data_IF_469054012986
#
_entry.id   IF_469054012986
#
_cell.length_a   1.000
_cell.length_b   1.000
_cell.length_c   1.000
_cell.angle_alpha   90.00
_cell.angle_beta   90.00
_cell.angle_gamma   90.00
#
_symmetry.space_group_name_H-M   'P 1'
#
loop_
_entity.id
_entity.type
_entity.pdbx_description
1 polymer ?
#
# COMPACT_ATOMS: atom_id res chain seq x y z
N UNK A 1 -16.70 7.06 2.09
CA UNK A 1 -15.79 6.81 3.07
C UNK A 1 -15.85 5.26 2.68
N UNK A 2 -14.37 4.86 1.87
CA UNK A 2 -13.56 3.30 2.24
C UNK A 2 -13.45 2.70 3.80
N UNK A 3 -13.83 2.29 4.87
CA UNK A 3 -13.69 1.82 5.61
C UNK A 3 -13.38 -0.09 5.55
N UNK A 4 -12.19 -0.12 5.20
CA UNK A 4 -12.19 -1.45 5.86
C UNK A 4 -11.98 -1.93 7.34
N UNK A 5 -13.28 -2.78 6.67
CA UNK A 5 -13.39 -3.72 8.62
C UNK A 5 -12.84 -4.67 8.86
N UNK A 6 -11.98 -4.62 9.56
CA UNK A 6 -11.13 -5.95 10.25
C UNK A 6 -9.52 -5.55 10.86
N UNK A 7 -9.31 -5.92 11.47
CA UNK A 7 -7.56 -6.03 12.28
C UNK A 7 -6.84 -6.76 11.47
N UNK A 8 -6.79 -6.74 10.11
CA UNK A 8 -5.94 -7.05 8.79
C UNK A 8 -4.76 -6.49 8.22
N UNK A 9 -3.81 -6.96 7.87
CA UNK A 9 -2.77 -6.64 7.37
C UNK A 9 -2.89 -7.01 6.09
N UNK A 10 -3.16 -5.54 4.70
CA UNK A 10 -3.33 -5.53 3.38
C UNK A 10 -2.37 -4.87 2.90
N UNK A 11 -2.16 -5.76 1.88
CA UNK A 11 -1.32 -5.61 0.46
C UNK A 11 -1.63 -4.29 -0.12
N UNK A 12 -0.74 -3.33 -0.58
CA UNK A 12 -1.39 -2.03 -1.55
C UNK A 12 -0.40 -2.28 -2.68
N UNK A 13 -0.89 -1.94 -3.56
CA UNK A 13 -0.75 -1.28 -4.59
C UNK A 13 0.79 -0.49 -4.78
N UNK A 14 1.64 -0.37 -3.61
CA UNK A 14 2.91 0.75 -3.47
C UNK A 14 4.12 -0.30 -3.34
N UNK A 15 5.09 0.14 -4.08
CA UNK A 15 6.21 -0.46 -4.32
C UNK A 15 7.56 0.33 -4.02
N UNK A 16 8.56 0.15 -2.83
CA UNK A 16 9.89 0.97 -3.62
C UNK A 16 10.19 0.45 -4.93
N UNK A 17 11.07 1.06 -5.79
CA UNK A 17 11.74 0.90 -6.79
C UNK A 17 13.15 2.29 -6.44
N UNK A 18 14.29 1.41 -6.28
CA UNK A 18 15.07 2.11 -5.65
C UNK A 18 15.08 2.68 -4.48
N UNK A 19 15.23 3.97 -4.21
CA UNK A 19 15.19 5.04 -2.78
C UNK A 19 13.89 5.18 -2.74
N UNK A 20 12.80 5.13 -3.69
CA UNK A 20 11.42 5.86 -4.35
C UNK A 20 10.34 5.44 -3.83
N UNK A 21 9.01 5.09 -3.52
CA UNK A 21 7.77 4.26 -3.27
C UNK A 21 7.45 5.11 -4.57
N UNK A 22 6.55 4.30 -5.01
CA UNK A 22 5.73 4.42 -6.70
C UNK A 22 4.34 3.25 -6.29
N UNK A 23 3.32 3.87 -6.61
CA UNK A 23 1.99 3.30 -7.14
C UNK A 23 2.07 2.27 -8.13
N UNK A 24 1.42 1.36 -7.78
CA UNK A 24 0.83 0.43 -9.39
C UNK A 24 1.35 0.73 -10.86
N UNK A 25 0.74 1.92 -10.82
CA UNK A 25 0.33 3.26 -12.46
C UNK A 25 1.84 3.73 -12.39
N UNK A 26 2.59 3.37 -11.52
CA UNK A 26 4.06 4.07 -11.73
C UNK A 26 4.71 5.41 -11.19
N UNK A 27 3.20 6.37 -10.61
CA UNK A 27 3.51 7.73 -10.06
C UNK A 27 3.77 7.59 -8.89
N UNK A 28 4.68 8.73 -8.24
CA UNK A 28 5.35 8.71 -7.04
C UNK A 28 4.26 8.92 -5.87
N UNK A 29 5.02 8.50 -5.09
CA UNK A 29 4.58 8.35 -3.32
C UNK A 29 4.22 9.59 -2.78
N UNK A 30 3.90 10.62 -3.02
CA UNK A 30 3.46 11.95 -2.24
C UNK A 30 3.22 12.63 -1.06
N UNK A 31 2.77 11.49 -0.43
CA UNK A 31 1.51 11.68 0.60
C UNK A 31 2.23 11.96 1.78
N UNK A 32 1.69 12.74 2.51
CA UNK A 32 2.72 12.99 4.26
C UNK A 32 2.58 11.78 4.93
N UNK A 33 1.94 10.60 5.07
CA UNK A 33 1.58 9.78 5.79
C UNK A 33 2.98 8.63 5.90
N UNK A 34 3.75 8.58 6.86
CA UNK A 34 5.03 7.74 6.64
C UNK A 34 4.91 6.36 6.65
N UNK A 35 5.41 5.86 5.64
CA UNK A 35 5.77 4.03 5.35
C UNK A 35 6.71 3.47 6.28
N UNK A 36 6.43 2.95 7.08
CA UNK A 36 7.73 2.51 7.92
C UNK A 36 8.55 1.30 7.78
N UNK A 37 9.37 1.11 8.25
CA UNK A 37 10.49 -0.04 7.66
C UNK A 37 11.34 0.07 6.53
N UNK A 38 11.94 -0.49 5.84
CA UNK A 38 13.11 -0.55 4.42
C UNK A 38 12.78 -1.58 3.46
N UNK A 39 11.51 -2.06 3.59
CA UNK A 39 11.36 -3.12 2.53
C UNK A 39 10.79 -2.77 1.20
N UNK A 40 10.63 -3.63 0.37
CA UNK A 40 9.68 -3.42 -1.24
C UNK A 40 8.55 -3.26 -0.81
N UNK A 41 7.80 -4.08 -0.42
CA UNK A 41 6.12 -3.56 -0.85
C UNK A 41 5.68 -3.51 0.71
N UNK A 42 4.37 -2.59 0.21
CA UNK A 42 3.89 -2.13 1.17
C UNK A 42 2.67 -2.45 1.77
N UNK A 43 2.36 -2.41 2.95
CA UNK A 43 1.06 -3.50 3.10
C UNK A 43 0.57 -2.22 4.53
N UNK A 44 -0.57 -2.26 4.71
CA UNK A 44 -1.38 -1.03 5.61
C UNK A 44 -2.13 -2.30 6.93
N UNK A 45 -1.10 -1.81 8.25
CA UNK A 45 -1.49 -2.61 9.47
C UNK A 45 -2.63 -1.72 10.04
N UNK A 46 -2.70 -3.19 10.70
CA UNK A 46 -4.00 -3.03 11.66
C UNK A 46 -5.01 -2.24 11.11
N UNK A 47 -5.07 -1.62 10.06
CA UNK A 47 -6.40 -0.66 9.22
C UNK A 47 -5.50 1.01 9.58
N UNK A 48 -4.14 1.09 10.30
CA UNK A 48 -3.60 2.15 10.35
C UNK A 48 -2.60 2.60 10.18
N UNK A 49 -2.13 1.83 10.22
CA UNK A 49 -0.26 2.33 10.07
C UNK A 49 0.31 1.57 8.30
N UNK A 50 0.98 2.55 7.72
CA UNK A 50 2.07 1.70 6.20
C UNK A 50 3.13 1.01 6.71
N UNK A 51 3.80 0.05 6.49
CA UNK A 51 4.52 -0.57 6.92
C UNK A 51 5.13 -1.46 5.47
N UNK A 52 6.37 -1.63 5.54
CA UNK A 52 7.08 -2.10 4.68
C UNK A 52 7.54 -3.89 4.72
N UNK A 53 7.21 -4.58 3.63
CA UNK A 53 7.66 -6.59 4.53
C UNK A 53 8.32 -6.58 2.85
N UNK A 54 8.95 -7.67 2.61
CA UNK A 54 9.12 -8.87 1.87
C UNK A 54 7.95 -9.06 0.79
N UNK A 55 8.06 -9.26 -0.90
CA UNK A 55 6.63 -9.23 -1.18
C UNK A 55 6.14 -10.64 -1.57
N UNK A 56 6.92 -11.62 -1.13
CA UNK A 56 6.94 -13.03 -1.46
C UNK A 56 5.77 -13.70 0.12
N UNK A 57 6.14 -12.77 1.17
CA UNK A 57 4.73 -12.89 1.99
C UNK A 57 3.73 -13.26 1.87
N UNK A 58 3.35 -14.21 2.09
CA UNK A 58 1.15 -14.10 2.04
C UNK A 58 0.52 -13.07 2.93
N UNK A 59 -0.11 -12.62 1.98
CA UNK A 59 -1.07 -11.78 3.32
C UNK A 59 -2.45 -11.23 1.95
N UNK A 60 -3.32 -11.13 2.15
CA UNK A 60 -4.98 -10.34 1.32
C UNK A 60 -4.06 -9.12 1.06
N UNK A 61 -5.15 -8.62 -0.10
CA UNK A 61 -4.27 -7.43 -0.83
C UNK A 61 -5.41 -6.35 -1.38
N UNK A 62 -5.69 -5.44 -1.48
CA UNK A 62 -6.94 -4.35 -1.76
C UNK A 62 -6.59 -3.75 -3.03
N UNK A 63 -7.26 -3.95 -3.89
CA UNK A 63 -7.69 -3.58 -5.66
C UNK A 63 -8.07 -1.85 -5.35
N UNK A 64 -7.72 -0.94 -5.81
CA UNK A 64 -8.65 0.12 -6.92
C UNK A 64 -8.91 0.54 -7.74
N UNK A 65 -9.74 1.22 -8.39
CA UNK A 65 -9.94 1.82 -10.06
C UNK A 65 -10.84 2.45 -10.05
N UNK A 66 -10.19 3.46 -10.65
CA UNK A 66 -11.37 5.03 -11.18
C UNK A 66 -12.33 4.59 -11.58
N UNK A 67 -13.71 5.10 -11.19
CA UNK A 67 -14.95 4.85 -11.27
C UNK A 67 -14.60 5.72 -12.81
N UNK A 68 -15.80 5.29 -13.52
CA UNK A 68 -15.14 5.48 -15.23
C UNK A 68 -16.36 6.96 -14.76
N UNK A 69 -16.01 8.10 -15.71
CA UNK A 69 -17.30 9.12 -16.35
C UNK A 69 -18.34 8.52 -16.33
N UNK A 70 -19.55 9.41 -15.85
CA UNK A 70 -20.93 9.02 -16.36
C UNK A 70 -21.07 9.76 -17.65
#
# INVERSE_FOLDING_TARGET
LFRLRGNGDFWLGLRRRGERLHWGDGSSYSSRVPVLGNSLCVYLADGRRFRSEFCSNERPYVCSKAQAPL
#
